data_IF_991176141176
#
_entry.id   IF_991176141176
#
_cell.length_a   1.000
_cell.length_b   1.000
_cell.length_c   1.000
_cell.angle_alpha   90.00
_cell.angle_beta   90.00
_cell.angle_gamma   90.00
#
_symmetry.space_group_name_H-M   'P 1'
#
loop_
_entity.id
_entity.type
_entity.pdbx_description
1 polymer ?
#
# COMPACT_ATOMS: atom_id res chain seq x y z
N UNK A 1 -22.00 49.27 31.98
CA UNK A 1 -21.88 47.83 31.29
C UNK A 1 -20.62 47.34 31.64
N UNK A 2 -20.48 46.51 32.25
CA UNK A 2 -19.37 45.95 32.74
C UNK A 2 -18.84 44.51 32.19
N UNK A 3 -17.94 44.26 31.16
CA UNK A 3 -18.26 42.97 30.58
C UNK A 3 -17.32 42.09 31.89
N UNK A 4 -17.95 40.88 32.54
CA UNK A 4 -17.37 40.19 33.12
C UNK A 4 -16.28 39.38 32.54
N UNK A 5 -15.07 39.42 32.95
CA UNK A 5 -13.95 38.48 32.55
C UNK A 5 -14.55 37.16 32.86
N UNK A 6 -13.90 36.26 32.17
CA UNK A 6 -14.17 34.57 32.86
C UNK A 6 -13.04 34.07 33.37
N UNK A 7 -13.05 33.97 34.77
CA UNK A 7 -12.12 33.62 35.53
C UNK A 7 -11.23 31.90 35.29
N UNK A 8 -10.18 32.28 35.05
CA UNK A 8 -9.20 30.87 34.57
C UNK A 8 -9.31 30.28 35.03
N UNK A 9 -9.89 29.95 36.65
CA UNK A 9 -9.67 28.17 37.69
C UNK A 9 -10.73 27.65 37.08
N UNK A 10 -11.48 27.23 35.83
CA UNK A 10 -12.10 26.60 36.10
C UNK A 10 -11.43 25.20 35.36
N UNK A 11 -10.10 25.85 34.49
CA UNK A 11 -9.64 24.95 33.70
C UNK A 11 -8.94 23.80 34.27
N UNK A 12 -8.58 23.52 35.51
CA UNK A 12 -7.27 22.90 36.19
C UNK A 12 -7.64 21.75 36.77
N UNK A 13 -9.18 21.55 37.07
CA UNK A 13 -9.85 20.13 37.72
C UNK A 13 -10.44 19.02 37.45
N UNK A 14 -9.95 19.42 35.24
CA UNK A 14 -10.22 17.82 34.83
C UNK A 14 -8.77 17.03 34.93
N UNK A 15 -7.75 17.53 35.41
CA UNK A 15 -6.51 16.35 35.47
C UNK A 15 -6.27 15.28 35.98
N UNK A 16 -7.09 14.32 36.71
CA UNK A 16 -6.99 13.41 37.33
C UNK A 16 -7.76 12.16 37.78
N UNK A 17 -9.67 12.61 37.01
CA UNK A 17 -10.28 12.09 36.89
C UNK A 17 -10.37 11.30 35.54
N UNK A 18 -9.96 11.98 34.24
CA UNK A 18 -10.06 11.21 33.14
C UNK A 18 -8.66 10.60 32.61
N UNK A 19 -7.90 10.52 33.83
CA UNK A 19 -6.88 9.18 33.21
C UNK A 19 -7.08 7.81 33.28
N UNK A 20 -7.60 7.55 34.42
CA UNK A 20 -8.23 6.54 34.49
C UNK A 20 -9.13 5.78 33.42
N UNK A 21 -10.03 6.49 33.41
CA UNK A 21 -11.22 6.15 32.64
C UNK A 21 -10.53 5.97 30.97
N UNK A 22 -9.67 7.09 30.55
CA UNK A 22 -8.85 6.75 29.75
C UNK A 22 -8.17 5.08 29.33
N UNK A 23 -7.40 4.84 30.16
CA UNK A 23 -6.78 3.31 30.20
C UNK A 23 -8.12 2.40 29.96
N UNK A 24 -8.89 2.91 30.95
CA UNK A 24 -9.55 1.49 30.77
C UNK A 24 -10.70 1.45 29.15
N UNK A 25 -11.01 2.89 28.14
CA UNK A 25 -11.55 2.41 27.03
C UNK A 25 -10.57 1.89 26.42
N UNK A 26 -8.99 2.74 26.41
CA UNK A 26 -8.23 1.47 25.50
C UNK A 26 -8.15 0.72 25.80
N UNK A 27 -7.80 -0.49 27.14
CA UNK A 27 -7.57 -1.56 27.55
C UNK A 27 -7.97 -2.46 26.82
N UNK A 28 -8.90 -2.74 25.86
CA UNK A 28 -9.79 -3.89 24.83
C UNK A 28 -8.43 -4.11 24.07
N UNK A 29 -8.14 -2.66 23.56
CA UNK A 29 -7.38 -2.83 22.06
C UNK A 29 -5.98 -3.39 22.42
N UNK A 30 -5.61 -2.18 23.35
CA UNK A 30 -4.24 -2.91 23.91
C UNK A 30 -3.96 -4.60 24.55
N UNK A 31 -5.12 -5.08 24.94
CA UNK A 31 -5.53 -6.05 25.35
C UNK A 31 -5.11 -7.19 23.90
N UNK A 32 -5.89 -6.60 23.02
CA UNK A 32 -6.07 -7.20 21.86
C UNK A 32 -4.46 -7.35 21.11
N UNK A 33 -4.08 -6.25 21.11
CA UNK A 33 -2.95 -5.84 20.41
C UNK A 33 -2.00 -6.80 20.78
N UNK A 34 -1.37 -6.72 22.39
CA UNK A 34 -0.66 -7.98 23.05
C UNK A 34 -0.55 -8.77 22.61
N UNK A 35 -2.16 -9.97 22.80
CA UNK A 35 -2.22 -11.21 22.86
C UNK A 35 -2.00 -11.69 21.47
N UNK A 36 -2.96 -10.97 20.57
CA UNK A 36 -3.02 -11.01 19.09
C UNK A 36 -1.98 -10.83 17.95
N UNK A 37 -0.93 -9.92 18.21
CA UNK A 37 0.29 -9.20 17.66
C UNK A 37 1.51 -9.32 18.51
N UNK A 38 1.70 -8.84 19.36
CA UNK A 38 2.78 -8.99 20.12
C UNK A 38 3.32 -10.67 20.78
N UNK A 39 2.74 -10.71 21.26
CA UNK A 39 2.67 -12.27 21.64
C UNK A 39 3.22 -13.58 20.89
N UNK A 40 2.24 -13.65 19.67
CA UNK A 40 2.93 -14.53 18.62
C UNK A 40 3.98 -13.89 17.97
N UNK A 41 4.72 -12.44 17.93
CA UNK A 41 5.95 -12.04 17.49
C UNK A 41 6.71 -12.28 18.73
N UNK A 42 6.98 -12.06 19.38
CA UNK A 42 7.81 -12.57 20.77
C UNK A 42 7.94 -14.39 20.73
N UNK A 43 6.94 -15.14 20.32
CA UNK A 43 6.77 -16.47 20.47
C UNK A 43 7.73 -17.04 19.23
N UNK A 44 7.24 -16.24 18.22
CA UNK A 44 8.06 -16.44 16.74
C UNK A 44 9.59 -16.27 17.00
N UNK A 45 9.86 -14.92 17.58
CA UNK A 45 11.19 -15.04 17.37
C UNK A 45 11.80 -16.09 18.67
N UNK A 46 11.21 -16.17 20.14
CA UNK A 46 11.59 -17.52 20.57
C UNK A 46 12.06 -18.83 19.94
N UNK A 47 10.93 -19.59 18.91
CA UNK A 47 11.18 -20.71 18.53
C UNK A 47 11.98 -20.25 17.01
N UNK A 48 12.74 -19.31 16.88
CA UNK A 48 13.50 -19.01 15.95
C UNK A 48 14.68 -19.16 16.10
N UNK A 49 15.12 -19.53 17.15
CA UNK A 49 16.65 -20.51 18.26
C UNK A 49 16.01 -21.74 18.52
N UNK A 50 14.86 -22.38 18.05
CA UNK A 50 14.63 -23.57 18.65
C UNK A 50 14.46 -24.69 17.18
N UNK A 51 14.96 -25.90 17.43
CA UNK A 51 14.44 -26.80 16.47
C UNK A 51 12.62 -27.32 16.91
N UNK A 52 11.65 -27.21 16.55
CA UNK A 52 10.57 -27.62 17.03
C UNK A 52 9.92 -27.72 15.66
N UNK A 53 9.47 -28.82 15.84
CA UNK A 53 8.39 -29.48 14.73
C UNK A 53 7.08 -29.81 14.88
N UNK A 54 6.39 -29.02 15.37
CA UNK A 54 5.49 -28.73 15.99
C UNK A 54 4.59 -30.05 16.95
N UNK A 55 5.29 -30.96 16.92
CA UNK A 55 5.39 -33.10 16.97
C UNK A 55 6.06 -32.99 18.00
N UNK A 56 7.21 -32.61 18.90
CA UNK A 56 7.81 -32.54 19.83
C UNK A 56 8.07 -31.07 20.81
N UNK A 57 8.64 -31.50 22.13
CA UNK A 57 9.12 -30.12 22.69
C UNK A 57 10.03 -29.59 21.84
N UNK A 58 10.05 -27.81 22.06
CA UNK A 58 11.04 -27.10 21.02
C UNK A 58 12.68 -27.36 21.88
N UNK A 59 13.35 -27.73 21.29
CA UNK A 59 15.20 -27.54 21.71
C UNK A 59 15.95 -26.34 21.64
N UNK A 60 16.14 -26.19 22.26
CA UNK A 60 17.10 -24.93 21.98
C UNK A 60 18.33 -25.27 21.08
N UNK A 61 18.12 -24.53 19.73
CA UNK A 61 19.17 -25.10 18.83
C UNK A 61 20.35 -23.28 18.57
N UNK A 62 19.96 -22.42 19.36
CA UNK A 62 20.50 -21.49 18.92
C UNK A 62 20.52 -20.95 17.71
N UNK A 63 22.40 -21.01 16.82
CA UNK A 63 21.59 -19.58 15.28
C UNK A 63 21.99 -20.68 14.53
N UNK A 64 21.16 -22.33 14.35
CA UNK A 64 21.23 -23.28 13.48
C UNK A 64 20.73 -22.76 12.27
N UNK A 65 19.34 -22.24 12.80
CA UNK A 65 18.15 -22.47 11.70
C UNK A 65 18.88 -20.86 11.02
N UNK A 66 19.24 -19.78 11.66
CA UNK A 66 19.49 -18.42 10.74
C UNK A 66 21.00 -18.96 9.92
N UNK A 67 21.89 -20.26 10.14
CA UNK A 67 22.98 -20.52 9.54
C UNK A 67 22.45 -21.63 8.04
N UNK A 68 21.42 -22.16 8.69
CA UNK A 68 21.09 -23.03 6.94
C UNK A 68 19.90 -22.29 6.64
N UNK A 69 19.44 -21.33 7.26
CA UNK A 69 18.48 -20.06 6.21
C UNK A 69 19.81 -19.45 4.67
N UNK A 70 21.18 -19.70 5.99
CA UNK A 70 21.93 -18.29 5.03
C UNK A 70 22.59 -19.20 3.99
N UNK A 71 22.60 -20.71 4.09
CA UNK A 71 23.17 -21.47 3.54
C UNK A 71 22.28 -21.86 1.99
N UNK A 72 21.34 -21.42 2.34
CA UNK A 72 19.96 -22.02 1.64
C UNK A 72 19.93 -21.47 0.09
N UNK A 73 20.37 -21.99 -0.80
CA UNK A 73 20.35 -21.09 -2.11
C UNK A 73 19.05 -20.29 -2.73
N UNK A 74 17.81 -21.18 -2.29
CA UNK A 74 16.85 -20.08 -2.34
C UNK A 74 16.48 -18.98 -1.79
N UNK A 75 16.92 -18.97 -0.76
CA UNK A 75 16.77 -17.19 0.12
C UNK A 75 17.20 -16.80 -0.15
N UNK A 76 18.51 -16.33 -1.36
CA UNK A 76 18.54 -14.84 -1.84
C UNK A 76 17.97 -14.58 -3.12
N UNK A 77 17.50 -16.15 -3.73
CA UNK A 77 16.61 -15.79 -4.95
C UNK A 77 15.64 -15.16 -4.61
N UNK A 78 14.75 -15.67 -3.47
CA UNK A 78 13.56 -15.12 -2.88
C UNK A 78 13.19 -13.67 -2.51
N UNK A 79 14.41 -13.05 -1.20
CA UNK A 79 15.00 -12.09 -1.22
C UNK A 79 14.78 -10.74 -2.32
N UNK A 80 15.71 -11.55 -3.67
CA UNK A 80 15.77 -10.69 -4.90
C UNK A 80 14.64 -10.65 -5.63
N UNK A 81 13.38 -11.61 -5.54
CA UNK A 81 12.49 -12.00 -6.61
C UNK A 81 11.10 -10.61 -5.51
N UNK A 82 11.46 -11.01 -4.30
CA UNK A 82 10.67 -9.93 -3.63
C UNK A 82 10.76 -8.45 -3.55
N UNK A 83 12.14 -8.21 -3.82
CA UNK A 83 12.84 -6.98 -3.73
C UNK A 83 12.09 -6.07 -5.28
N UNK A 84 12.61 -7.33 -6.30
CA UNK A 84 12.29 -6.82 -7.54
C UNK A 84 10.94 -6.58 -7.66
N UNK A 85 10.08 -7.48 -6.94
CA UNK A 85 8.75 -7.05 -7.09
C UNK A 85 8.29 -5.74 -6.31
N UNK A 86 9.13 -5.28 -5.63
CA UNK A 86 8.76 -4.40 -4.44
C UNK A 86 8.90 -3.15 -5.13
N UNK A 87 10.29 -3.13 -5.78
CA UNK A 87 10.53 -1.87 -6.43
C UNK A 87 10.18 -1.46 -7.46
N UNK A 88 9.74 -2.44 -8.68
CA UNK A 88 8.85 -3.03 -9.63
C UNK A 88 7.57 -2.18 -9.52
N UNK A 89 6.90 -2.49 -8.14
CA UNK A 89 5.30 -2.43 -8.17
C UNK A 89 4.99 -1.25 -7.69
N UNK A 90 5.85 -0.79 -6.11
CA UNK A 90 5.88 0.56 -5.40
C UNK A 90 6.01 1.97 -6.29
N UNK A 91 7.14 1.90 -7.15
CA UNK A 91 6.84 3.12 -7.89
C UNK A 91 6.04 3.23 -8.78
N UNK A 92 5.81 2.28 -9.52
CA UNK A 92 4.92 2.37 -10.80
C UNK A 92 3.10 2.79 -9.82
N UNK A 93 3.14 1.77 -9.00
CA UNK A 93 1.64 2.13 -8.81
C UNK A 93 1.60 3.17 -7.80
N UNK A 94 2.88 4.08 -7.33
CA UNK A 94 2.61 5.43 -7.02
C UNK A 94 2.33 6.61 -8.29
N UNK A 95 2.65 6.43 -9.14
CA UNK A 95 3.26 7.41 -10.32
C UNK A 95 1.65 6.98 -11.04
N UNK A 96 1.25 6.06 -11.18
CA UNK A 96 -0.06 5.85 -11.62
C UNK A 96 -1.69 6.14 -10.83
N UNK A 97 -1.38 6.02 -9.79
CA UNK A 97 -2.25 6.29 -8.42
C UNK A 97 -2.21 7.73 -8.38
N UNK A 98 -1.69 8.35 -8.15
CA UNK A 98 -1.20 9.49 -8.01
C UNK A 98 -1.84 10.53 -9.67
N UNK A 99 -1.53 9.99 -11.25
CA UNK A 99 -2.00 10.64 -11.99
C UNK A 99 -3.47 10.51 -12.35
N UNK A 100 -3.85 9.34 -11.71
CA UNK A 100 -5.28 9.04 -11.79
C UNK A 100 -6.04 9.78 -10.81
N UNK A 101 -5.29 9.87 -9.70
CA UNK A 101 -5.72 11.09 -8.82
C UNK A 101 -6.02 12.52 -9.38
N UNK A 102 -5.17 12.42 -9.85
CA UNK A 102 -5.34 15.03 -10.66
C UNK A 102 -5.62 14.42 -11.57
N UNK A 103 -6.40 13.32 -12.21
CA UNK A 103 -7.00 13.28 -13.52
C UNK A 103 -8.43 13.18 -13.18
N UNK A 104 -8.60 12.84 -11.76
CA UNK A 104 -10.07 12.26 -10.93
C UNK A 104 -10.49 13.31 -10.03
N UNK A 105 -9.89 14.16 -9.72
CA UNK A 105 -10.24 15.38 -8.95
C UNK A 105 -10.62 16.64 -9.56
N UNK A 106 -10.59 16.85 -10.78
CA UNK A 106 -11.98 17.76 -11.71
C UNK A 106 -12.89 17.74 -11.17
N UNK A 107 -13.75 18.47 -11.35
CA UNK A 107 -14.99 18.08 -11.66
C UNK A 107 -15.78 18.23 -12.66
N UNK A 108 -16.01 17.36 -13.14
CA UNK A 108 -16.67 16.31 -14.03
C UNK A 108 -17.69 15.61 -13.91
N UNK A 109 -18.93 15.72 -14.92
CA UNK A 109 -20.35 15.18 -14.84
C UNK A 109 -19.83 13.73 -15.20
N UNK A 110 -20.15 12.72 -14.05
CA UNK A 110 -19.80 11.06 -13.77
C UNK A 110 -18.64 10.73 -12.97
N UNK A 111 -17.79 12.25 -12.51
CA UNK A 111 -16.70 11.27 -11.73
C UNK A 111 -16.84 10.35 -11.21
N UNK A 112 -18.10 10.32 -9.76
CA UNK A 112 -18.35 9.36 -8.73
C UNK A 112 -18.29 7.63 -9.66
N UNK A 113 -18.79 7.42 -10.73
CA UNK A 113 -18.68 6.52 -11.66
C UNK A 113 -17.22 5.87 -12.34
N UNK A 114 -16.54 6.85 -12.81
CA UNK A 114 -15.06 6.78 -12.78
C UNK A 114 -14.49 6.28 -11.20
N UNK A 115 -14.42 7.07 -10.43
CA UNK A 115 -14.11 6.58 -8.97
C UNK A 115 -14.06 4.80 -8.45
N UNK A 116 -15.87 5.16 -8.81
CA UNK A 116 -16.00 3.48 -8.23
C UNK A 116 -15.77 2.00 -9.46
N UNK A 117 -15.64 2.95 -10.63
CA UNK A 117 -14.77 2.23 -11.66
C UNK A 117 -13.54 1.56 -10.94
N UNK A 118 -12.67 2.46 -10.92
CA UNK A 118 -11.07 2.37 -10.93
C UNK A 118 -10.99 2.02 -9.30
N UNK A 119 -12.07 1.98 -8.33
CA UNK A 119 -12.03 1.24 -7.16
C UNK A 119 -12.66 -0.35 -7.19
N UNK A 120 -13.49 -0.36 -8.21
CA UNK A 120 -14.05 -2.17 -8.43
C UNK A 120 -12.70 -2.89 -8.04
N UNK A 121 -11.52 -3.24 -8.39
CA UNK A 121 -10.68 -4.20 -8.36
C UNK A 121 -9.92 -4.30 -6.94
N UNK A 122 -10.09 -3.30 -6.09
CA UNK A 122 -9.86 -2.92 -5.19
C UNK A 122 -10.68 -4.25 -3.94
N UNK A 123 -12.02 -4.08 -3.97
CA UNK A 123 -12.95 -4.76 -2.92
C UNK A 123 -13.31 -6.31 -3.94
N UNK A 124 -12.35 -6.52 -5.09
CA UNK A 124 -13.36 -7.95 -6.06
C UNK A 124 -11.34 -8.56 -5.11
N UNK A 125 -12.00 -10.29 -5.10
CA UNK A 125 -11.73 -11.19 -4.58
C UNK A 125 -9.86 -11.11 -5.49
N UNK A 126 -8.99 -11.52 -4.47
CA UNK A 126 -7.43 -11.77 -5.12
C UNK A 126 -7.61 -13.16 -6.27
N UNK A 127 -8.19 -13.97 -5.81
CA UNK A 127 -8.78 -15.31 -6.45
C UNK A 127 -9.48 -14.57 -7.71
N UNK A 128 -10.25 -14.27 -7.46
CA UNK A 128 -10.81 -13.89 -9.16
C UNK A 128 -10.18 -13.52 -9.95
N UNK A 129 -9.82 -12.07 -9.29
CA UNK A 129 -8.37 -11.33 -10.09
C UNK A 129 -7.92 -12.36 -10.92
N UNK A 130 -6.80 -12.76 -10.14
CA UNK A 130 -6.08 -13.40 -10.43
C UNK A 130 -6.38 -14.85 -11.51
N UNK A 131 -7.40 -15.34 -11.50
CA UNK A 131 -7.81 -16.19 -12.69
C UNK A 131 -8.49 -15.62 -13.98
N UNK A 132 -8.76 -14.20 -13.93
CA UNK A 132 -9.20 -13.17 -14.82
C UNK A 132 -8.03 -12.77 -15.66
N UNK A 133 -6.97 -12.31 -14.94
CA UNK A 133 -5.63 -12.11 -15.59
C UNK A 133 -4.84 -13.13 -16.34
N UNK A 134 -5.06 -14.81 -15.63
CA UNK A 134 -4.07 -15.56 -16.23
C UNK A 134 -4.88 -16.15 -17.64
N UNK A 135 -6.40 -15.58 -17.71
CA UNK A 135 -6.74 -15.71 -18.59
C UNK A 135 -6.35 -14.68 -19.65
N UNK A 136 -6.23 -13.34 -19.46
CA UNK A 136 -5.91 -12.52 -20.27
C UNK A 136 -4.70 -12.74 -20.52
N UNK A 137 -3.52 -13.22 -19.90
CA UNK A 137 -2.36 -13.60 -19.95
C UNK A 137 -1.92 -14.86 -20.83
N UNK A 138 -3.17 -15.80 -21.36
CA UNK A 138 -2.59 -16.97 -21.67
C UNK A 138 -1.84 -16.29 -23.29
N UNK A 139 -1.21 -17.40 -23.19
CA UNK A 139 0.20 -17.19 -24.47
C UNK A 139 -0.90 -17.45 -25.84
N UNK A 140 -1.78 -18.19 -25.92
CA UNK A 140 -2.37 -18.83 -27.20
C UNK A 140 -3.53 -17.73 -28.21
N UNK A 141 -4.61 -17.87 -26.20
CA UNK A 141 -5.55 -17.15 -27.06
C UNK A 141 -5.97 -15.72 -26.11
N UNK A 142 -5.44 -15.55 -24.99
CA UNK A 142 -5.02 -14.52 -23.92
C UNK A 142 -5.35 -12.92 -25.10
N UNK A 143 -5.87 -12.23 -24.22
CA UNK A 143 -6.74 -10.63 -24.58
C UNK A 143 -5.38 -9.97 -24.85
N UNK A 144 -3.76 -10.13 -24.36
CA UNK A 144 -2.60 -8.99 -24.37
C UNK A 144 -2.25 -9.44 -26.04
N UNK A 145 -2.48 -10.99 -26.11
CA UNK A 145 -1.13 -11.20 -26.87
C UNK A 145 -2.51 -11.17 -28.14
N UNK A 146 -3.70 -10.90 -28.25
CA UNK A 146 -4.38 -10.93 -29.67
C UNK A 146 -4.44 -9.40 -30.13
N UNK A 147 -3.90 -8.46 -28.80
CA UNK A 147 -3.95 -6.53 -28.78
C UNK A 147 -2.65 -6.73 -29.35
N UNK A 148 -1.12 -7.41 -28.97
CA UNK A 148 -0.01 -7.54 -29.54
C UNK A 148 0.42 -7.93 -31.13
N UNK A 149 -1.00 -8.66 -31.48
CA UNK A 149 -0.62 -8.88 -32.91
C UNK A 149 -1.47 -7.66 -33.72
N UNK A 150 -2.45 -7.39 -33.14
CA UNK A 150 -3.42 -6.11 -33.88
C UNK A 150 -2.30 -5.10 -34.24
N UNK A 151 -1.09 -4.52 -32.93
CA UNK A 151 -0.34 -3.90 -33.83
C UNK A 151 1.46 -4.22 -34.16
N UNK A 152 0.90 -5.52 -34.55
CA UNK A 152 2.24 -6.29 -34.96
C UNK A 152 3.47 -5.96 -33.83
N UNK A 153 3.03 -6.45 -32.73
CA UNK A 153 4.24 -6.72 -31.69
C UNK A 153 4.11 -8.43 -31.09
N UNK A 154 5.65 -8.63 -30.86
CA UNK A 154 5.45 -9.94 -30.89
C UNK A 154 4.59 -10.88 -29.33
N UNK A 155 4.10 -12.00 -29.90
CA UNK A 155 3.77 -12.47 -28.50
C UNK A 155 5.20 -12.92 -27.67
N UNK A 156 4.41 -12.81 -26.41
CA UNK A 156 4.78 -13.00 -25.43
C UNK A 156 4.01 -14.13 -24.23
N UNK A 157 5.42 -14.96 -23.53
CA UNK A 157 5.03 -16.01 -22.55
C UNK A 157 3.93 -15.69 -21.56
N UNK A 158 3.99 -14.27 -21.01
CA UNK A 158 3.61 -13.70 -20.16
C UNK A 158 4.40 -14.45 -18.69
N UNK A 159 3.17 -15.33 -18.42
CA UNK A 159 3.52 -16.05 -16.79
C UNK A 159 4.24 -17.18 -17.19
N UNK A 160 4.19 -17.82 -18.30
CA UNK A 160 5.12 -18.98 -18.74
C UNK A 160 6.60 -19.00 -19.18
N UNK A 161 7.29 -17.88 -18.92
CA UNK A 161 8.75 -17.56 -19.20
C UNK A 161 8.98 -16.60 -17.82
N UNK A 162 10.09 -17.18 -17.40
CA UNK A 162 10.83 -16.66 -16.56
C UNK A 162 11.26 -15.04 -16.54
N UNK A 163 11.69 -14.36 -17.66
CA UNK A 163 11.63 -13.29 -18.01
C UNK A 163 10.94 -12.32 -17.88
N UNK A 164 9.51 -12.90 -18.23
CA UNK A 164 8.19 -11.68 -18.36
C UNK A 164 7.29 -12.04 -17.20
N UNK A 165 7.17 -12.91 -16.57
CA UNK A 165 6.59 -13.67 -15.03
C UNK A 165 6.38 -12.38 -14.47
N UNK A 166 7.69 -11.93 -13.67
CA UNK A 166 7.63 -10.80 -12.86
C UNK A 166 6.82 -9.85 -13.21
N UNK A 167 6.80 -9.32 -14.49
CA UNK A 167 6.37 -8.09 -14.51
C UNK A 167 5.14 -7.94 -15.30
N UNK A 168 4.50 -9.31 -15.12
CA UNK A 168 3.32 -9.97 -15.66
C UNK A 168 2.30 -9.83 -14.01
N UNK A 169 3.11 -9.97 -12.98
CA UNK A 169 2.85 -10.24 -11.54
C UNK A 169 2.55 -8.59 -11.64
N UNK A 170 3.22 -7.60 -11.79
CA UNK A 170 3.83 -6.89 -11.22
C UNK A 170 2.56 -5.47 -11.69
N UNK A 171 2.63 -5.49 -13.08
CA UNK A 171 1.31 -5.00 -13.77
C UNK A 171 -0.10 -5.38 -12.98
N UNK A 172 -0.70 -6.71 -12.94
CA UNK A 172 -1.44 -7.15 -12.45
C UNK A 172 -1.72 -5.91 -10.94
N UNK A 173 -0.84 -6.44 -9.94
CA UNK A 173 -0.64 -5.58 -8.84
C UNK A 173 -0.95 -4.66 -8.52
N UNK A 174 0.00 -3.96 -9.58
CA UNK A 174 -0.47 -1.98 -9.79
C UNK A 174 -1.81 -2.17 -10.13
N UNK A 175 -2.54 -2.62 -11.08
CA UNK A 175 -3.97 -2.33 -11.44
C UNK A 175 -4.92 -2.49 -10.37
N UNK A 176 -4.15 -3.36 -9.85
CA UNK A 176 -5.38 -4.17 -8.28
C UNK A 176 -5.21 -2.92 -7.56
N UNK A 177 -3.94 -2.70 -7.22
CA UNK A 177 -3.75 -1.28 -5.86
C UNK A 177 -4.18 -0.11 -6.41
N UNK A 178 -3.92 0.61 -7.64
CA UNK A 178 -4.00 1.64 -8.16
C UNK A 178 -5.42 2.15 -7.35
N UNK A 179 -6.53 1.56 -7.38
CA UNK A 179 -7.73 2.16 -6.67
C UNK A 179 -7.53 2.82 -5.34
N UNK A 180 -7.44 1.93 -4.70
CA UNK A 180 -7.37 2.40 -3.20
C UNK A 180 -5.68 3.34 -2.96
N UNK A 181 -4.59 3.30 -3.67
CA UNK A 181 -3.65 4.34 -3.62
C UNK A 181 -4.23 5.82 -3.82
N UNK A 182 -5.15 5.51 -5.44
CA UNK A 182 -5.83 6.92 -6.13
C UNK A 182 -6.42 7.51 -4.80
N UNK A 183 -7.46 7.19 -3.89
CA UNK A 183 -8.63 7.73 -3.00
C UNK A 183 -7.53 8.13 -2.14
N UNK A 184 -6.25 7.57 -1.56
CA UNK A 184 -5.77 8.31 -0.44
C UNK A 184 -5.04 9.78 -1.03
N UNK A 185 -4.81 9.95 -2.54
CA UNK A 185 -4.31 10.99 -3.27
C UNK A 185 -5.25 12.07 -3.02
N UNK A 186 -6.65 11.14 -3.63
CA UNK A 186 -7.31 12.02 -3.92
C UNK A 186 -7.36 13.23 -2.68
N UNK A 187 -7.88 11.95 -1.63
CA UNK A 187 -8.09 12.82 -0.49
C UNK A 187 -6.93 13.98 -0.07
N UNK A 188 -5.81 13.90 -0.29
CA UNK A 188 -4.71 14.37 -0.14
C UNK A 188 -4.66 15.92 -0.59
N UNK A 189 -5.11 15.73 -2.19
CA UNK A 189 -5.29 16.91 -2.83
C UNK A 189 -6.11 17.49 -2.51
N UNK A 190 -7.43 17.06 -2.22
CA UNK A 190 -8.46 17.93 -2.17
C UNK A 190 -8.59 18.30 -0.27
N UNK A 191 -6.96 18.04 0.44
CA UNK A 191 -6.87 18.80 1.59
C UNK A 191 -6.00 20.28 1.29
N UNK A 192 -5.52 20.38 0.16
CA UNK A 192 -4.79 21.70 -0.46
C UNK A 192 -5.69 22.86 -0.40
N UNK A 193 -5.53 23.99 0.49
CA UNK A 193 -5.87 24.86 0.61
C UNK A 193 -6.17 25.65 -1.11
N UNK A 194 -6.92 25.79 -1.99
CA UNK A 194 -7.28 26.20 -2.70
C UNK A 194 -6.34 27.75 -3.24
N UNK A 195 -6.49 28.63 -2.65
CA UNK A 195 -5.80 30.02 -2.62
C UNK A 195 -4.33 29.79 -2.76
N UNK A 196 -3.29 28.81 -2.58
CA UNK A 196 -2.28 28.32 -3.03
C UNK A 196 -2.38 28.40 -4.62
N UNK A 197 -3.28 27.78 -4.92
CA UNK A 197 -2.85 27.84 -6.79
C UNK A 197 -3.25 29.10 -7.30
N UNK A 198 -4.39 29.97 -6.50
CA UNK A 198 -4.44 31.09 -7.10
C UNK A 198 -3.58 31.90 -7.02
N UNK A 199 -2.51 32.13 -6.12
CA UNK A 199 -1.23 32.68 -5.91
C UNK A 199 -0.35 32.22 -6.98
N UNK A 200 -0.23 31.13 -7.22
CA UNK A 200 1.03 30.28 -7.80
C UNK A 200 0.43 31.00 -9.45
N UNK A 201 -1.01 30.83 -9.78
CA UNK A 201 -1.62 31.53 -10.96
C UNK A 201 -1.21 33.21 -10.60
N UNK A 202 -1.10 33.93 -9.97
CA UNK A 202 -1.01 35.35 -10.10
C UNK A 202 0.36 35.41 -10.18
N UNK A 203 1.50 34.32 -9.92
CA UNK A 203 2.75 34.69 -9.93
C UNK A 203 3.22 34.20 -11.45
N UNK A 204 2.24 33.91 -12.43
CA UNK A 204 1.95 33.36 -14.06
C UNK A 204 2.78 32.05 -13.69
N UNK A 205 2.41 31.06 -12.81
CA UNK A 205 2.78 29.37 -13.00
C UNK A 205 1.58 28.48 -13.59
N UNK A 206 2.14 28.11 -14.74
CA UNK A 206 1.21 27.27 -15.72
C UNK A 206 0.94 25.72 -15.11
N UNK A 207 -0.06 25.38 -15.35
CA UNK A 207 -0.85 23.80 -14.94
C UNK A 207 0.75 22.84 -14.12
N UNK A 208 1.49 22.54 -15.04
CA UNK A 208 2.79 21.68 -14.88
C UNK A 208 3.65 22.25 -13.63
N UNK A 209 4.00 23.89 -13.53
CA UNK A 209 4.51 24.21 -13.00
C UNK A 209 3.69 24.18 -11.16
N UNK A 210 2.44 24.51 -11.48
CA UNK A 210 1.68 24.48 -10.14
C UNK A 210 1.94 22.52 -9.35
N UNK A 211 1.75 21.85 -10.53
CA UNK A 211 1.76 20.59 -10.18
C UNK A 211 3.41 20.37 -9.46
N UNK A 212 4.48 20.52 -9.71
CA UNK A 212 5.87 20.17 -9.29
C UNK A 212 5.85 21.03 -8.01
N UNK A 213 5.59 22.82 -8.18
CA UNK A 213 6.06 23.11 -7.25
C UNK A 213 4.63 23.65 -6.26
N UNK A 214 3.80 23.41 -6.04
CA UNK A 214 2.74 23.41 -5.25
C UNK A 214 1.96 22.16 -4.70
N UNK A 215 1.35 21.38 -6.11
CA UNK A 215 0.69 19.74 -5.47
C UNK A 215 2.08 19.21 -5.12
N UNK A 216 2.67 18.60 -5.74
CA UNK A 216 3.73 17.65 -5.04
C UNK A 216 4.43 17.79 -3.90
N UNK A 217 5.11 18.54 -3.54
CA UNK A 217 5.55 19.00 -2.24
C UNK A 217 4.32 18.88 -1.16
N UNK A 218 3.30 19.53 -1.63
CA UNK A 218 2.52 19.45 -0.41
C UNK A 218 1.85 18.37 -0.19
N UNK A 219 1.72 16.98 -1.02
CA UNK A 219 0.96 16.03 -0.85
C UNK A 219 2.59 14.85 -0.33
N UNK A 220 3.73 15.23 -0.10
CA UNK A 220 4.45 14.58 0.69
C UNK A 220 4.17 13.81 1.39
N UNK A 221 3.75 13.77 2.79
CA UNK A 221 3.55 13.22 3.72
C UNK A 221 2.11 12.61 3.38
N UNK A 222 1.34 12.60 2.44
CA UNK A 222 0.24 12.01 1.85
C UNK A 222 0.96 10.96 0.82
N UNK A 223 2.10 11.31 0.23
CA UNK A 223 3.31 10.55 -0.75
C UNK A 223 3.88 9.53 0.26
N UNK A 224 4.66 9.94 1.23
CA UNK A 224 5.45 9.12 2.41
C UNK A 224 4.06 7.89 3.53
N UNK A 225 3.24 8.03 3.27
CA UNK A 225 2.41 7.29 3.74
C UNK A 225 1.98 6.20 2.87
N UNK A 226 2.00 6.41 1.63
CA UNK A 226 1.27 5.42 0.58
C UNK A 226 2.28 4.60 0.25
N UNK A 227 3.53 5.21 0.54
CA UNK A 227 5.34 4.50 -0.28
C UNK A 227 5.19 3.19 1.39
N UNK A 228 5.01 4.03 2.38
CA UNK A 228 5.31 2.64 3.57
C UNK A 228 4.33 1.47 3.58
N UNK A 229 3.28 2.36 3.56
CA UNK A 229 1.89 1.18 3.19
C UNK A 229 2.34 0.13 2.39
N UNK A 230 2.08 0.83 1.03
CA UNK A 230 2.23 -0.06 -0.22
C UNK A 230 3.50 -1.16 -0.47
N UNK A 231 4.66 -0.44 0.11
CA UNK A 231 6.30 -0.99 0.25
C UNK A 231 6.08 -2.26 1.26
N UNK A 232 5.04 -2.03 2.75
CA UNK A 232 4.80 -2.97 3.52
C UNK A 232 4.00 -4.30 3.05
N UNK A 233 3.23 -3.62 2.17
CA UNK A 233 2.14 -5.22 1.54
C UNK A 233 2.98 -5.47 0.20
N UNK A 234 3.96 -4.96 -0.45
CA UNK A 234 4.69 -5.51 -1.28
C UNK A 234 5.74 -6.64 -0.54
N UNK A 235 6.26 -6.25 0.05
CA UNK A 235 7.51 -7.46 0.79
C UNK A 235 6.29 -8.44 1.48
N UNK A 236 5.11 -8.27 1.63
CA UNK A 236 4.13 -9.18 2.67
C UNK A 236 3.85 -10.37 1.27
N UNK A 237 4.21 -9.97 -0.42
CA UNK A 237 3.81 -11.09 -1.28
C UNK A 237 3.60 -12.60 -1.21
N UNK A 238 2.78 -13.20 -1.07
CA UNK A 238 2.46 -14.29 -1.06
C UNK A 238 1.58 -14.35 -1.53
N UNK A 239 0.04 -14.32 -1.79
CA UNK A 239 -0.90 -14.46 -2.22
C UNK A 239 -0.77 -14.12 -3.88
N UNK A 240 0.36 -13.25 -4.50
CA UNK A 240 0.12 -13.19 -6.05
C UNK A 240 0.44 -14.07 -6.48
N UNK A 241 1.28 -15.05 -6.19
CA UNK A 241 2.57 -16.40 -6.41
C UNK A 241 1.51 -17.94 -6.14
N UNK A 242 0.66 -18.12 -5.38
CA UNK A 242 0.17 -19.06 -5.01
C UNK A 242 -1.22 -18.51 -5.62
#
# INVERSE_FOLDING_TARGET
>A
MAIAKPTLRRRLRLGNRGGFAGYVFVAPSIIFLIVFVILPIIAALYYSFTDYDLMQSPRFAGMKNYRNLLSDNRYPHAVTNTLYFAFGTVPTGIVTSLLLAVLINRQIRGIYTFRALFYLPVVSSFVSVSLIWLWMYEPQFGLFNSIFEEFGLPRLKWLRSADTSMLSIIIMSVWKNMGLNMVIYLAGLQGIPPHLYEAAEIDGAGPISKFFRVTLPLLAPTTFFVVIVYFIGALQMFVQVF
#
